data_IF_559215828886
#
_entry.id   IF_559215828886
#
_cell.length_a   1.000
_cell.length_b   1.000
_cell.length_c   1.000
_cell.angle_alpha   90.00
_cell.angle_beta   90.00
_cell.angle_gamma   90.00
#
_symmetry.space_group_name_H-M   'P 1'
#
loop_
_entity.id
_entity.type
_entity.pdbx_description
1 polymer ?
#
# COMPACT_ATOMS: atom_id res chain seq x y z
N UNK A 1 2.70 78.81 33.35
CA UNK A 1 1.61 79.32 32.64
C UNK A 1 1.36 78.04 31.61
N UNK A 2 -0.37 78.20 31.54
CA UNK A 2 -0.70 76.86 31.29
C UNK A 2 -0.52 76.01 29.58
N UNK A 3 -0.80 74.91 29.60
CA UNK A 3 -1.92 74.03 28.03
C UNK A 3 -0.95 74.63 26.95
N UNK A 4 -1.04 73.38 26.08
CA UNK A 4 -1.46 73.27 24.73
C UNK A 4 -0.60 71.50 24.45
N UNK A 5 -1.59 70.99 24.33
CA UNK A 5 -2.56 70.66 22.87
C UNK A 5 -1.28 69.61 22.33
N UNK A 6 -1.56 67.97 22.13
CA UNK A 6 -3.12 67.27 21.35
C UNK A 6 -2.31 66.61 20.35
N UNK A 7 -3.01 65.27 20.16
CA UNK A 7 -2.89 64.55 19.49
C UNK A 7 -1.93 64.17 17.78
N UNK A 8 -1.10 63.66 17.82
CA UNK A 8 -0.98 62.33 16.24
C UNK A 8 -0.46 60.92 16.20
N UNK A 9 -1.67 60.49 15.97
CA UNK A 9 -1.74 59.40 15.37
C UNK A 9 -0.89 57.80 15.46
N UNK A 10 -1.27 57.25 15.97
CA UNK A 10 -1.00 55.77 16.18
C UNK A 10 -0.76 54.89 14.57
N UNK A 11 0.13 54.69 14.21
CA UNK A 11 0.07 53.85 13.63
C UNK A 11 0.26 52.37 13.34
N UNK A 12 -0.69 52.04 13.08
CA UNK A 12 -0.96 50.30 13.44
C UNK A 12 -0.68 50.33 11.98
N UNK A 13 0.53 49.37 11.61
CA UNK A 13 0.70 48.65 10.29
C UNK A 13 -0.17 46.99 10.53
N UNK A 14 -0.93 46.67 10.18
CA UNK A 14 -1.61 45.92 10.23
C UNK A 14 -1.25 44.95 8.61
N UNK A 15 -0.20 43.75 9.10
CA UNK A 15 0.30 43.16 7.94
C UNK A 15 -0.69 42.10 7.59
N UNK A 16 -1.69 42.72 6.44
CA UNK A 16 -2.90 41.39 6.19
C UNK A 16 -1.66 40.56 5.40
N UNK A 17 -0.77 39.29 6.15
CA UNK A 17 -0.84 38.43 5.41
C UNK A 17 -1.36 37.68 4.86
N UNK A 18 -1.63 37.74 3.40
CA UNK A 18 -1.72 36.83 2.24
C UNK A 18 -1.49 35.60 2.15
N UNK A 19 -2.32 34.75 3.05
CA UNK A 19 -1.63 33.22 3.01
C UNK A 19 -2.78 32.71 2.15
N UNK A 20 -2.35 32.21 1.20
CA UNK A 20 -2.34 31.59 0.28
C UNK A 20 -2.58 29.92 1.06
N UNK A 21 -4.35 29.91 1.41
CA UNK A 21 -4.23 28.80 1.48
C UNK A 21 -4.44 27.42 0.54
N UNK A 22 -3.56 27.17 -0.51
CA UNK A 22 -3.41 26.00 -0.77
C UNK A 22 -4.51 25.20 -0.20
N UNK A 23 -6.01 24.78 -0.72
CA UNK A 23 -6.80 23.53 -0.13
C UNK A 23 -6.39 22.10 -0.14
N UNK A 24 -6.17 21.99 1.07
CA UNK A 24 -5.07 20.84 0.50
C UNK A 24 -5.96 19.47 0.04
N UNK A 25 -6.09 18.90 -0.85
CA UNK A 25 -7.06 17.78 -1.52
C UNK A 25 -7.21 17.20 -0.30
N UNK A 26 -8.79 17.35 -0.63
CA UNK A 26 -9.53 16.56 0.93
C UNK A 26 -9.58 15.31 1.07
N UNK A 27 -8.66 14.14 1.57
CA UNK A 27 -8.64 12.94 1.88
C UNK A 27 -9.91 12.14 1.65
N UNK A 28 -10.85 12.73 1.03
CA UNK A 28 -12.72 12.20 0.97
C UNK A 28 -12.62 11.28 -0.26
N UNK A 29 -11.85 10.88 -0.79
CA UNK A 29 -11.73 10.31 -2.35
C UNK A 29 -10.34 8.64 -1.81
N UNK A 30 -9.81 8.83 -1.11
CA UNK A 30 -8.55 7.88 -0.59
C UNK A 30 -9.32 6.28 -0.29
N UNK A 31 -9.17 5.27 -1.58
CA UNK A 31 -9.43 4.13 -1.23
C UNK A 31 -9.10 3.40 0.01
N UNK A 32 -10.16 3.19 1.06
CA UNK A 32 -9.29 2.64 2.52
C UNK A 32 -8.43 1.36 1.88
N UNK A 33 -7.46 1.14 2.74
CA UNK A 33 -6.62 -0.24 3.31
C UNK A 33 -7.33 -0.76 4.11
N UNK A 34 -7.83 -1.67 3.96
CA UNK A 34 -8.01 -2.56 4.94
C UNK A 34 -7.80 -3.56 5.66
N UNK A 35 -6.76 -4.24 6.14
CA UNK A 35 -5.44 -5.12 7.33
C UNK A 35 -6.74 -6.40 6.92
N UNK A 36 -5.76 -7.31 6.68
CA UNK A 36 -5.96 -8.78 6.49
C UNK A 36 -6.35 -9.05 8.79
N UNK A 37 -6.85 -10.33 8.50
CA UNK A 37 -7.09 -10.74 9.70
C UNK A 37 -5.35 -10.90 10.59
N UNK A 38 -5.63 -10.17 11.95
CA UNK A 38 -4.28 -10.43 12.42
C UNK A 38 -3.28 -9.54 12.31
N UNK A 39 -3.47 -8.78 11.52
CA UNK A 39 -2.54 -8.06 11.36
C UNK A 39 -2.26 -6.27 11.39
N UNK A 40 -1.91 -5.62 11.82
CA UNK A 40 -1.53 -4.66 12.10
C UNK A 40 -2.51 -3.00 11.13
N UNK A 41 -3.23 -2.35 12.13
CA UNK A 41 -3.50 -1.28 11.46
C UNK A 41 -3.46 0.03 10.90
N UNK A 42 -3.46 0.73 9.97
CA UNK A 42 -2.66 1.39 9.43
C UNK A 42 -2.35 2.60 10.15
N UNK A 43 -3.18 2.82 11.39
CA UNK A 43 -3.32 4.16 12.40
C UNK A 43 -2.13 3.58 13.25
N UNK A 44 -1.75 1.94 13.46
CA UNK A 44 -0.75 1.98 14.63
C UNK A 44 0.80 2.28 13.67
N UNK A 45 0.70 2.16 12.36
CA UNK A 45 2.32 2.21 11.60
C UNK A 45 2.41 3.65 11.51
N UNK A 46 1.54 4.66 11.51
CA UNK A 46 1.54 5.91 11.12
C UNK A 46 1.37 6.13 9.82
N UNK A 47 0.92 5.46 8.97
CA UNK A 47 0.89 5.54 7.35
C UNK A 47 -0.39 6.11 7.40
N UNK A 48 -0.11 7.41 6.16
CA UNK A 48 -1.00 8.40 5.44
C UNK A 48 -1.43 7.38 3.94
N UNK A 49 -2.83 8.24 3.45
CA UNK A 49 -3.52 7.27 2.32
C UNK A 49 -1.73 7.84 1.16
N UNK A 50 -1.40 8.98 1.29
CA UNK A 50 -0.01 9.38 0.55
C UNK A 50 0.99 8.59 0.25
N UNK A 51 1.32 7.68 1.48
CA UNK A 51 2.56 6.50 1.49
C UNK A 51 1.60 5.43 0.60
N UNK A 52 0.63 5.15 0.91
CA UNK A 52 0.27 3.66 0.15
C UNK A 52 -0.20 4.25 -1.03
N UNK A 53 -0.54 5.35 -1.85
CA UNK A 53 -0.37 5.37 -3.58
C UNK A 53 0.96 5.53 -4.14
N UNK A 54 2.45 5.60 -3.55
CA UNK A 54 3.66 5.94 -3.96
C UNK A 54 3.97 4.90 -4.79
N UNK A 55 4.28 5.45 -6.14
CA UNK A 55 4.93 4.43 -6.87
C UNK A 55 5.83 3.07 -6.46
N UNK A 56 5.61 2.13 -6.99
CA UNK A 56 6.56 1.20 -6.67
C UNK A 56 7.84 1.10 -7.14
N UNK A 57 9.04 0.18 -6.90
CA UNK A 57 9.48 -0.03 -7.72
C UNK A 57 9.88 -0.71 -9.17
N UNK A 58 10.24 -0.14 -10.05
CA UNK A 58 10.23 -1.55 -11.29
C UNK A 58 11.38 -2.69 -10.70
N UNK A 59 10.62 -4.02 -10.92
CA UNK A 59 11.81 -5.24 -10.70
C UNK A 59 12.16 -5.23 -11.69
N UNK A 60 13.96 -4.99 -11.93
CA UNK A 60 14.20 -5.51 -13.43
C UNK A 60 14.53 -6.64 -12.63
N UNK A 61 14.55 -8.17 -13.78
CA UNK A 61 14.19 -9.75 -13.63
C UNK A 61 15.62 -10.10 -13.60
N UNK A 62 16.59 -9.21 -12.93
CA UNK A 62 17.84 -10.04 -12.41
C UNK A 62 18.50 -10.11 -11.49
N UNK A 63 17.40 -9.62 -9.97
CA UNK A 63 17.45 -10.38 -9.04
C UNK A 63 16.50 -11.04 -8.21
N UNK A 64 17.02 -12.36 -8.35
CA UNK A 64 16.69 -13.33 -7.32
C UNK A 64 17.97 -15.35 -7.32
N UNK A 65 18.45 -14.46 -6.68
CA UNK A 65 19.33 -15.94 -6.48
C UNK A 65 18.65 -17.07 -5.81
N UNK A 66 18.27 -18.10 -6.92
CA UNK A 66 18.12 -19.70 -6.37
C UNK A 66 17.57 -20.12 -5.12
N UNK A 67 16.79 -19.44 -4.81
CA UNK A 67 16.09 -20.37 -3.86
C UNK A 67 14.52 -20.76 -4.72
N UNK A 68 14.96 -22.61 -5.01
CA UNK A 68 14.30 -23.22 -6.01
C UNK A 68 12.67 -22.69 -5.45
N UNK A 69 11.95 -22.66 -6.70
CA UNK A 69 10.31 -21.28 -6.72
C UNK A 69 9.82 -22.97 -6.67
N UNK A 70 9.32 -23.02 -5.59
CA UNK A 70 8.47 -24.86 -6.13
C UNK A 70 6.82 -24.33 -6.76
N UNK A 71 6.56 -23.03 -6.89
CA UNK A 71 5.60 -22.28 -7.82
C UNK A 71 6.26 -21.45 -8.37
N UNK A 72 5.76 -21.87 -10.13
CA UNK A 72 5.56 -21.15 -11.50
C UNK A 72 4.91 -19.34 -11.37
N UNK A 73 5.25 -18.32 -11.10
CA UNK A 73 4.50 -17.21 -10.92
C UNK A 73 3.82 -17.03 -12.33
N UNK A 74 2.85 -17.19 -12.02
CA UNK A 74 1.83 -16.43 -13.60
C UNK A 74 0.84 -15.07 -13.89
N UNK A 75 0.53 -15.10 -14.57
CA UNK A 75 -0.37 -14.10 -14.89
C UNK A 75 -2.07 -14.00 -15.44
N UNK A 76 -3.26 -13.91 -14.43
CA UNK A 76 -4.14 -13.87 -15.15
C UNK A 76 -4.66 -12.86 -15.78
N UNK A 77 -5.43 -13.05 -16.64
CA UNK A 77 -6.55 -11.80 -17.00
C UNK A 77 -7.94 -11.57 -17.37
N UNK A 78 -8.67 -12.91 -16.68
CA UNK A 78 -9.88 -12.74 -16.78
C UNK A 78 -10.93 -11.63 -15.67
N UNK A 79 -10.06 -11.42 -14.56
CA UNK A 79 -11.00 -10.94 -14.02
C UNK A 79 -9.93 -9.49 -12.93
N UNK A 80 -9.07 -8.80 -14.06
CA UNK A 80 -8.33 -7.92 -13.77
C UNK A 80 -8.77 -6.60 -12.67
N UNK A 81 -7.42 -6.24 -11.67
CA UNK A 81 -8.09 -5.35 -10.57
C UNK A 81 -7.56 -3.85 -10.90
N UNK A 82 -7.75 -2.47 -10.37
CA UNK A 82 -7.05 -1.85 -10.57
C UNK A 82 -5.83 -1.27 -9.96
N UNK A 83 -4.71 -1.49 -10.69
CA UNK A 83 -3.01 -1.78 -10.27
C UNK A 83 -2.79 -0.65 -9.16
N UNK A 84 -3.71 0.12 -8.88
CA UNK A 84 -3.34 1.42 -7.65
C UNK A 84 -4.00 1.17 -6.60
N UNK A 85 -4.90 -0.23 -6.45
CA UNK A 85 -5.47 -0.41 -5.41
C UNK A 85 -4.81 -1.57 -4.99
N UNK A 86 -3.92 -2.22 -6.00
CA UNK A 86 -2.89 -3.24 -5.80
C UNK A 86 -1.61 -2.94 -4.77
N UNK A 87 -1.02 -1.52 -5.90
CA UNK A 87 0.13 -0.93 -5.13
C UNK A 87 -0.59 -0.52 -3.51
N UNK A 88 -1.45 0.29 -3.27
CA UNK A 88 -1.66 0.26 -1.85
C UNK A 88 -1.80 -0.71 -1.20
N UNK A 89 -1.99 -2.03 -1.20
CA UNK A 89 -2.30 -3.37 0.23
C UNK A 89 -0.82 -3.45 -0.15
N UNK A 90 0.52 -3.92 -1.24
CA UNK A 90 1.39 -4.04 -1.81
C UNK A 90 2.46 -2.99 -0.55
N UNK A 91 1.97 -1.22 -0.60
CA UNK A 91 2.83 -0.62 0.70
C UNK A 91 2.29 -0.48 1.63
N UNK A 92 1.12 -1.11 2.19
CA UNK A 92 1.00 -1.60 3.51
C UNK A 92 1.59 -2.70 3.95
N UNK A 93 1.78 -3.84 3.57
CA UNK A 93 2.30 -4.64 3.56
C UNK A 93 3.79 -5.00 3.78
N UNK A 94 4.35 -4.02 2.82
CA UNK A 94 5.86 -3.95 2.89
C UNK A 94 6.35 -2.77 4.09
N UNK A 95 5.52 -2.16 4.44
CA UNK A 95 5.71 -1.19 5.69
C UNK A 95 5.85 -2.23 7.06
N UNK A 96 5.15 -3.37 7.01
CA UNK A 96 5.04 -4.35 7.71
C UNK A 96 6.67 -4.77 8.18
N UNK A 97 7.14 -4.74 7.62
CA UNK A 97 8.42 -5.38 7.04
C UNK A 97 8.52 -6.95 7.45
N UNK A 98 9.34 -6.99 9.08
CA UNK A 98 9.22 -8.57 9.74
C UNK A 98 8.46 -8.88 10.42
N UNK A 99 6.81 -8.04 10.19
CA UNK A 99 5.67 -8.61 10.80
C UNK A 99 5.72 -10.12 10.09
N UNK A 100 5.23 -11.16 10.71
CA UNK A 100 4.73 -12.39 10.35
C UNK A 100 3.18 -12.20 9.62
N UNK A 101 3.45 -12.92 8.16
CA UNK A 101 2.53 -13.17 7.27
C UNK A 101 1.69 -14.51 6.82
N UNK A 102 1.07 -14.89 7.88
CA UNK A 102 1.06 -16.55 8.28
C UNK A 102 -0.87 -17.03 6.93
N UNK A 103 -0.75 -17.74 6.80
CA UNK A 103 -1.99 -18.81 6.18
C UNK A 103 -1.55 -20.24 6.63
N UNK A 104 -2.90 -20.67 7.12
CA UNK A 104 -3.26 -21.98 7.47
C UNK A 104 -3.76 -22.85 6.05
N UNK A 105 -4.98 -21.86 5.41
CA UNK A 105 -5.32 -22.17 4.24
C UNK A 105 -5.38 -20.92 2.93
N UNK A 106 -6.31 -20.25 3.32
CA UNK A 106 -6.30 -19.28 2.37
C UNK A 106 -6.59 -18.34 3.34
N UNK A 107 -6.10 -16.95 2.82
CA UNK A 107 -6.37 -15.17 3.95
C UNK A 107 -6.27 -14.23 2.91
N UNK A 108 -6.95 -13.54 3.31
CA UNK A 108 -6.60 -11.76 2.46
C UNK A 108 -5.80 -11.04 3.73
N UNK A 109 -4.63 -10.80 2.97
CA UNK A 109 -3.68 -10.48 3.80
C UNK A 109 -4.04 -8.85 3.76
N UNK A 110 -4.58 -8.39 2.84
CA UNK A 110 -4.72 -6.80 2.68
C UNK A 110 -6.38 -6.66 1.12
N UNK A 111 -6.84 -5.39 1.65
CA UNK A 111 -8.15 -5.26 0.78
C UNK A 111 -7.99 -3.84 0.51
N UNK A 112 -8.01 -3.57 -0.79
CA UNK A 112 -8.28 -1.94 -1.09
C UNK A 112 -9.06 -1.77 -2.17
N UNK A 113 -10.30 -1.16 -1.93
CA UNK A 113 -10.77 -0.73 -3.45
C UNK A 113 -11.71 -1.86 -3.69
N UNK A 114 -11.24 -2.61 -5.27
CA UNK A 114 -11.57 -4.14 -6.17
C UNK A 114 -10.53 -5.14 -6.06
N UNK A 115 -9.30 -4.46 -5.07
CA UNK A 115 -8.07 -5.45 -5.43
C UNK A 115 -8.26 -6.13 -3.46
N UNK A 116 -7.99 -7.72 -4.01
CA UNK A 116 -7.05 -7.91 -2.47
C UNK A 116 -5.76 -8.50 -2.62
N UNK A 117 -5.15 -8.34 -1.86
CA UNK A 117 -3.18 -9.19 -1.85
C UNK A 117 -3.73 -10.26 -1.00
N UNK A 118 -3.96 -11.83 -1.38
CA UNK A 118 -4.48 -12.99 -0.55
C UNK A 118 -3.06 -13.79 -0.75
N UNK A 119 -3.53 -14.72 0.53
CA UNK A 119 -2.51 -15.68 0.33
C UNK A 119 -2.69 -17.54 0.34
N UNK A 120 -2.03 -18.49 -0.18
CA UNK A 120 -2.70 -19.48 -0.33
C UNK A 120 -1.29 -20.55 0.19
N UNK A 121 -1.94 -21.41 1.14
CA UNK A 121 -0.73 -22.36 1.51
C UNK A 121 -0.87 -23.69 0.23
N UNK A 122 0.35 -24.00 -0.15
CA UNK A 122 0.45 -25.33 -0.98
C UNK A 122 1.04 -26.71 -0.20
N UNK A 123 1.45 -26.56 0.90
CA UNK A 123 2.33 -27.75 1.35
C UNK A 123 1.45 -28.39 2.37
N UNK A 124 0.13 -27.66 2.54
CA UNK A 124 -0.80 -28.38 3.72
C UNK A 124 -0.24 -27.74 5.46
N UNK A 125 -0.58 -27.29 6.30
CA UNK A 125 -0.68 -26.83 7.49
C UNK A 125 -0.40 -25.50 7.84
N UNK A 126 0.83 -24.65 8.53
CA UNK A 126 0.69 -23.55 8.43
C UNK A 126 1.79 -23.33 7.38
N UNK A 127 1.86 -21.72 6.70
CA UNK A 127 2.84 -21.31 5.84
C UNK A 127 2.83 -19.93 6.33
N UNK A 128 4.29 -19.43 6.54
CA UNK A 128 4.69 -18.34 6.70
C UNK A 128 5.71 -17.59 6.33
N UNK A 129 5.65 -16.20 5.85
CA UNK A 129 7.21 -15.32 5.57
C UNK A 129 6.76 -13.81 6.07
N UNK A 130 7.66 -13.41 6.46
CA UNK A 130 7.72 -12.12 6.33
C UNK A 130 7.17 -10.95 5.50
N UNK A 131 6.33 -10.39 6.03
CA UNK A 131 4.97 -9.18 5.34
C UNK A 131 5.88 -8.43 3.64
N UNK A 132 7.14 -8.45 4.24
CA UNK A 132 7.47 -7.52 3.44
C UNK A 132 7.98 -8.03 2.07
N UNK A 133 8.20 -9.69 2.03
CA UNK A 133 8.96 -10.89 1.32
C UNK A 133 7.19 -11.50 0.94
N UNK A 134 6.24 -11.49 1.44
CA UNK A 134 4.93 -11.76 0.75
C UNK A 134 4.45 -10.02 -0.06
N UNK A 135 4.76 -9.11 0.42
CA UNK A 135 5.14 -8.22 -0.66
C UNK A 135 5.58 -8.04 -1.99
N UNK A 136 6.85 -8.44 -1.92
CA UNK A 136 7.58 -8.95 -2.92
C UNK A 136 6.94 -9.33 -3.89
N UNK A 137 6.48 -10.61 -3.64
CA UNK A 137 5.22 -11.36 -4.28
C UNK A 137 4.52 -10.51 -5.28
N UNK A 138 3.59 -10.00 -4.59
CA UNK A 138 2.75 -8.82 -5.10
C UNK A 138 3.47 -7.89 -5.84
N UNK A 139 4.53 -7.74 -5.46
CA UNK A 139 5.40 -6.72 -7.00
C UNK A 139 5.75 -6.90 -8.00
N UNK A 140 5.74 -8.25 -8.07
CA UNK A 140 6.22 -9.24 -9.04
C UNK A 140 4.63 -9.06 -10.03
N UNK A 141 3.96 -9.63 -9.41
CA UNK A 141 2.65 -9.99 -9.93
C UNK A 141 2.35 -7.80 -10.88
N UNK A 142 2.35 -7.40 -9.75
CA UNK A 142 2.17 -5.78 -10.26
C UNK A 142 2.74 -5.32 -11.65
N UNK A 143 4.17 -5.30 -11.60
CA UNK A 143 5.09 -5.12 -12.34
C UNK A 143 4.59 -5.65 -13.87
N UNK A 144 4.96 -6.98 -13.24
CA UNK A 144 4.63 -8.50 -14.80
C UNK A 144 3.29 -8.58 -15.44
N UNK A 145 2.36 -8.31 -14.77
CA UNK A 145 1.04 -8.83 -14.67
C UNK A 145 0.34 -7.60 -15.20
N UNK A 146 0.80 -6.66 -15.67
CA UNK A 146 0.02 -5.38 -15.78
C UNK A 146 -0.33 -4.99 -17.18
N UNK A 147 -2.15 -5.23 -17.51
CA UNK A 147 -2.69 -4.96 -18.52
C UNK A 147 -3.34 -3.83 -18.54
N UNK A 148 -2.90 -2.59 -19.13
CA UNK A 148 -3.66 -1.08 -19.06
C UNK A 148 -4.24 -0.37 -17.99
N UNK A 149 -3.06 -0.84 -16.97
CA UNK A 149 -3.07 -0.28 -15.64
C UNK A 149 -3.87 -1.08 -14.95
N UNK A 150 -4.49 -2.50 -15.07
CA UNK A 150 -5.02 -3.24 -14.01
C UNK A 150 -4.12 -4.63 -13.81
N UNK A 151 -4.05 -5.31 -12.72
CA UNK A 151 -3.17 -6.59 -12.73
C UNK A 151 -4.33 -7.92 -12.46
N UNK A 152 -4.01 -9.18 -12.21
CA UNK A 152 -4.12 -10.24 -11.63
C UNK A 152 -3.18 -11.36 -11.70
N UNK A 153 -2.81 -11.74 -11.31
CA UNK A 153 -1.88 -13.10 -10.84
C UNK A 153 -2.10 -14.04 -9.69
N UNK A 154 -0.86 -14.62 -10.09
CA UNK A 154 -0.09 -15.39 -8.81
C UNK A 154 1.54 -15.21 -8.39
N UNK A 155 1.92 -15.15 -6.89
CA UNK A 155 3.31 -15.51 -7.20
C UNK A 155 4.19 -16.07 -6.15
N UNK A 156 4.55 -16.41 -5.83
CA UNK A 156 5.60 -17.35 -4.58
C UNK A 156 6.10 -15.95 -3.87
N UNK A 157 5.37 -16.10 -2.67
CA UNK A 157 6.11 -15.31 -1.44
C UNK A 157 7.91 -15.54 -1.26
N UNK A 158 8.40 -14.32 -1.25
CA UNK A 158 10.06 -14.31 -1.59
C UNK A 158 10.09 -15.26 -0.02
N UNK A 159 11.39 -16.09 0.27
CA UNK A 159 11.79 -16.62 1.79
C UNK A 159 10.60 -17.61 1.95
N UNK A 160 9.10 -17.88 1.19
CA UNK A 160 8.72 -19.60 1.13
C UNK A 160 7.75 -19.31 -0.16
N UNK A 161 8.35 -20.65 -0.46
CA UNK A 161 7.77 -21.44 -1.93
C UNK A 161 6.62 -22.29 -1.34
N UNK A 162 6.42 -21.95 -0.02
CA UNK A 162 5.06 -22.55 0.02
C UNK A 162 3.78 -21.66 0.02
N UNK A 163 3.94 -20.40 0.46
CA UNK A 163 3.17 -19.94 0.05
C UNK A 163 3.30 -18.74 -0.44
N UNK A 164 1.46 -18.89 -1.54
CA UNK A 164 1.31 -18.20 -2.88
C UNK A 164 0.86 -16.87 -2.38
N UNK A 165 1.25 -15.62 -2.93
CA UNK A 165 0.43 -14.16 -2.88
C UNK A 165 -0.24 -14.47 -4.46
N UNK A 166 -1.68 -14.08 -4.17
CA UNK A 166 -2.73 -13.55 -5.57
C UNK A 166 -2.91 -11.80 -5.30
N UNK A 167 -3.18 -11.82 -6.18
CA UNK A 167 -3.98 -10.53 -6.47
C UNK A 167 -4.76 -10.46 -7.45
N UNK A 168 -6.27 -10.47 -6.59
CA UNK A 168 -7.40 -10.98 -7.11
C UNK A 168 -8.86 -9.94 -7.64
N UNK A 169 -9.71 -10.03 -7.69
CA UNK A 169 -11.04 -9.47 -7.30
C UNK A 169 -11.59 -9.53 -5.69
N UNK A 170 -11.56 -8.18 -5.26
CA UNK A 170 -12.08 -8.54 -3.90
C UNK A 170 -14.11 -8.28 -4.32
N UNK A 171 -14.44 -9.42 -3.78
CA UNK A 171 -16.03 -9.74 -3.48
C UNK A 171 -16.47 -9.54 -2.15
N UNK A 172 -16.55 -8.48 -1.57
CA UNK A 172 -17.34 -8.59 -0.50
C UNK A 172 -18.11 -9.45 0.04
#
# INVERSE_FOLDING_TARGET
>A
MAKLGSLTAAFLCVLASLGNVAALPTADNAVEVIPGPGLPSLVSLGLTSADLFKKVPEINSTVAPQLSKRFDDFCQNTNLVNRDNAIACYNYLNALGTTACGVDTNIDFCVAGDAHIGGSNIAGGHASSYCRDVATGALWIINNCNINNRVEGAAAAYGNGNLIVSIEPWSA
#
